data_IF_894130552445
#
_entry.id   IF_894130552445
#
_cell.length_a   1.000
_cell.length_b   1.000
_cell.length_c   1.000
_cell.angle_alpha   90.00
_cell.angle_beta   90.00
_cell.angle_gamma   90.00
#
_symmetry.space_group_name_H-M   'P 1'
#
loop_
_entity.id
_entity.type
_entity.pdbx_description
1 polymer ?
#
# COMPACT_ATOMS: atom_id res chain seq x y z
N UNK A 1 12.83 -2.02 -15.02
CA UNK A 1 12.15 -0.54 -15.05
C UNK A 1 12.12 0.54 -13.86
N UNK A 2 12.70 1.85 -14.53
CA UNK A 2 12.62 2.85 -13.46
C UNK A 2 11.11 3.41 -13.19
N UNK A 3 11.01 3.92 -12.37
CA UNK A 3 9.46 4.60 -12.18
C UNK A 3 9.45 5.89 -12.88
N UNK A 4 7.80 5.91 -13.24
CA UNK A 4 7.53 7.25 -14.18
C UNK A 4 6.29 7.86 -13.63
N UNK A 5 6.19 9.01 -13.85
CA UNK A 5 4.91 9.51 -13.57
C UNK A 5 3.92 8.97 -13.28
N UNK A 6 3.48 8.17 -14.54
CA UNK A 6 2.16 7.44 -14.20
C UNK A 6 2.54 6.34 -13.37
N UNK A 7 3.19 5.76 -12.75
CA UNK A 7 3.72 5.00 -11.82
C UNK A 7 2.77 5.36 -10.09
N UNK A 8 2.66 6.87 -10.30
CA UNK A 8 2.09 6.83 -8.83
C UNK A 8 1.16 7.14 -8.75
N UNK A 9 0.30 7.46 -10.13
CA UNK A 9 -1.52 7.19 -10.04
C UNK A 9 -1.77 5.69 -10.00
N UNK A 10 -1.14 4.66 -10.65
CA UNK A 10 -1.26 3.51 -10.66
C UNK A 10 -1.30 2.78 -9.46
N UNK A 11 -0.01 3.15 -8.90
CA UNK A 11 0.24 2.23 -7.23
C UNK A 11 -0.76 2.62 -6.15
N UNK A 12 -1.15 4.30 -6.14
CA UNK A 12 -2.05 4.88 -5.00
C UNK A 12 -3.34 3.94 -5.62
N UNK A 13 -3.77 4.11 -6.40
CA UNK A 13 -5.46 2.96 -7.77
C UNK A 13 -5.11 1.82 -7.05
N UNK A 14 -3.80 1.36 -7.09
CA UNK A 14 -3.95 -0.08 -6.70
C UNK A 14 -3.81 -0.23 -5.69
N UNK A 15 -3.33 0.35 -4.95
CA UNK A 15 -3.73 0.15 -3.19
C UNK A 15 -5.23 0.60 -2.25
N UNK A 16 -5.74 1.69 -3.19
CA UNK A 16 -7.31 1.27 -3.24
C UNK A 16 -7.96 0.32 -3.62
N UNK A 17 -8.36 -0.10 -4.81
CA UNK A 17 -8.47 -1.41 -5.04
C UNK A 17 -8.23 -2.77 -4.15
N UNK A 18 -7.10 -2.86 -3.61
CA UNK A 18 -7.28 -3.65 -2.53
C UNK A 18 -7.57 -3.63 -1.23
N UNK A 19 -7.63 -2.36 -0.88
CA UNK A 19 -8.25 -1.98 -0.01
C UNK A 19 -9.46 -2.05 0.45
N UNK A 20 -10.86 -1.49 -0.75
CA UNK A 20 -12.05 -2.09 -1.32
C UNK A 20 -12.28 -3.55 -1.55
N UNK A 21 -11.38 -4.06 -1.54
CA UNK A 21 -11.62 -5.62 -1.12
C UNK A 21 -11.43 -6.19 0.11
N UNK A 22 -10.79 -5.49 0.92
CA UNK A 22 -10.16 -6.27 2.02
C UNK A 22 -10.83 -5.74 3.44
N UNK A 23 -11.57 -4.41 3.35
CA UNK A 23 -11.89 -3.84 4.09
C UNK A 23 -13.10 -3.67 4.17
N UNK A 24 -13.98 -3.70 4.99
CA UNK A 24 -15.51 -3.07 5.11
C UNK A 24 -15.62 -1.34 5.47
N UNK A 25 -14.56 -1.26 6.77
CA UNK A 25 -14.74 0.25 7.13
C UNK A 25 -14.18 0.94 6.42
N UNK A 26 -14.48 2.34 5.94
CA UNK A 26 -13.40 3.57 5.26
C UNK A 26 -12.48 3.76 5.99
N UNK A 27 -12.67 4.51 7.57
CA UNK A 27 -11.15 4.57 8.09
C UNK A 27 -9.99 3.59 7.90
N UNK A 28 -10.72 2.46 7.95
CA UNK A 28 -8.94 1.72 8.03
C UNK A 28 -8.09 1.99 6.22
N UNK A 29 -9.46 2.00 5.26
CA UNK A 29 -9.02 2.42 3.81
C UNK A 29 -8.57 3.48 3.73
N UNK A 30 -8.62 4.63 4.95
CA UNK A 30 -7.92 5.66 4.85
C UNK A 30 -6.80 5.72 5.42
N UNK A 31 -6.37 4.77 6.22
CA UNK A 31 -5.23 5.39 7.27
C UNK A 31 -3.93 4.12 6.23
N UNK A 32 -4.92 3.25 5.69
CA UNK A 32 -3.79 2.55 4.61
C UNK A 32 -3.06 3.65 3.56
N UNK A 33 -4.12 3.96 3.21
CA UNK A 33 -3.69 4.56 2.12
C UNK A 33 -2.95 5.97 2.38
N UNK A 34 -3.23 6.69 3.45
CA UNK A 34 -2.60 7.64 4.12
C UNK A 34 -0.90 6.67 4.41
N UNK A 35 -0.99 5.50 5.11
CA UNK A 35 0.63 5.27 5.25
C UNK A 35 1.56 5.01 3.62
N UNK A 36 0.61 4.79 3.02
CA UNK A 36 1.43 4.57 1.49
C UNK A 36 1.68 5.66 1.18
N UNK A 37 0.89 6.53 0.81
CA UNK A 37 1.31 7.57 0.51
C UNK A 37 2.39 7.95 1.08
N UNK A 38 2.44 8.15 2.45
CA UNK A 38 3.47 8.31 3.00
C UNK A 38 4.90 8.05 2.83
N UNK A 39 5.05 6.63 2.66
CA UNK A 39 5.71 5.85 2.33
C UNK A 39 6.23 6.33 0.85
N UNK A 40 5.51 6.61 -0.16
CA UNK A 40 5.49 6.70 -1.32
C UNK A 40 6.88 7.92 -1.30
N UNK A 41 6.36 8.80 -0.65
CA UNK A 41 7.08 10.55 -0.27
C UNK A 41 8.33 10.40 -0.42
N UNK A 42 8.59 9.50 1.02
CA UNK A 42 9.93 8.95 1.63
C UNK A 42 10.42 8.20 0.90
N UNK A 43 10.40 7.60 -0.34
CA UNK A 43 11.18 7.01 -0.99
C UNK A 43 10.94 6.96 -2.61
N UNK A 44 10.53 7.81 -3.53
CA UNK A 44 10.30 8.26 -4.74
C UNK A 44 11.41 9.02 -4.90
N UNK A 45 12.56 9.84 -4.29
CA UNK A 45 13.73 10.06 -4.46
C UNK A 45 15.03 9.26 -4.62
N UNK A 46 14.55 8.35 -4.34
CA UNK A 46 15.62 6.97 -3.59
C UNK A 46 16.12 5.68 -4.94
N UNK A 47 17.52 5.44 -4.76
CA UNK A 47 18.15 4.50 -5.09
C UNK A 47 16.84 3.56 -5.93
N UNK A 48 16.46 3.02 -4.87
CA UNK A 48 15.41 1.73 -5.08
C UNK A 48 14.07 2.31 -5.48
N UNK A 49 14.05 2.82 -6.82
CA UNK A 49 13.03 3.17 -7.59
C UNK A 49 12.51 2.25 -9.14
N UNK A 50 12.03 0.93 -8.57
CA UNK A 50 11.33 -0.07 -9.10
C UNK A 50 10.22 -0.56 -8.89
N UNK A 51 9.06 -0.68 -9.59
CA UNK A 51 7.77 -0.98 -9.37
C UNK A 51 7.83 -2.06 -8.15
N UNK A 52 8.18 -2.87 -7.91
CA UNK A 52 8.21 -3.91 -7.59
C UNK A 52 8.46 -3.66 -6.57
N UNK A 53 9.47 -3.23 -5.67
CA UNK A 53 9.78 -2.56 -4.32
C UNK A 53 8.52 -2.10 -3.52
N UNK A 54 8.11 -0.90 -4.32
CA UNK A 54 6.53 -0.53 -4.05
C UNK A 54 5.68 -1.66 -3.71
N UNK A 55 5.11 -2.51 -4.59
CA UNK A 55 4.48 -3.27 -4.43
C UNK A 55 4.17 -4.39 -3.33
N UNK A 56 5.90 -4.82 -2.77
CA UNK A 56 6.19 -5.64 -2.00
C UNK A 56 5.44 -4.68 -0.61
N UNK A 57 6.04 -3.16 -0.24
CA UNK A 57 6.04 -2.28 0.83
C UNK A 57 3.91 -2.25 1.32
N UNK A 58 3.67 -2.21 0.06
CA UNK A 58 2.00 -2.06 -0.10
C UNK A 58 1.46 -3.11 0.41
N UNK A 59 2.30 -4.94 -0.11
CA UNK A 59 1.14 -5.79 0.68
C UNK A 59 1.44 -5.48 2.23
N UNK A 60 3.26 -5.74 2.77
CA UNK A 60 3.16 -5.64 3.96
C UNK A 60 2.11 -4.46 4.84
N UNK A 61 1.72 -3.80 4.03
CA UNK A 61 1.24 -2.57 5.15
C UNK A 61 -0.19 -3.18 5.07
N UNK A 62 -0.58 -3.53 3.62
CA UNK A 62 -2.57 -4.11 3.83
C UNK A 62 -2.25 -5.36 4.82
N UNK A 63 -1.27 -6.09 4.92
CA UNK A 63 -1.19 -7.21 5.99
C UNK A 63 -0.80 -6.71 7.81
N UNK A 64 -0.40 -5.98 7.67
CA UNK A 64 -0.11 -5.12 8.87
C UNK A 64 -1.12 -4.48 9.35
N UNK A 65 -2.31 -3.60 9.03
CA UNK A 65 -3.30 -3.48 8.93
C UNK A 65 -4.49 -4.72 9.13
N UNK A 66 -4.80 -5.54 8.29
CA UNK A 66 -5.22 -6.98 8.73
C UNK A 66 -5.07 -7.93 9.82
N UNK A 67 -4.25 -7.74 10.09
CA UNK A 67 -3.74 -8.75 11.48
C UNK A 67 -3.80 -7.58 12.47
N UNK A 68 -4.13 -6.47 12.72
CA UNK A 68 -4.17 -5.83 13.99
C UNK A 68 -5.43 -6.02 14.03
N UNK A 69 -6.45 -5.63 12.98
CA UNK A 69 -8.27 -6.04 13.23
C UNK A 69 -8.36 -7.43 12.96
N UNK A 70 -7.86 -8.60 13.04
CA UNK A 70 -7.99 -9.50 12.90
C UNK A 70 -7.19 -10.42 14.28
N UNK A 71 -7.87 -10.87 14.93
CA UNK A 71 -7.17 -12.10 16.14
C UNK A 71 -6.90 -13.17 15.23
N UNK A 72 -5.73 -13.12 15.73
CA UNK A 72 -5.02 -14.70 14.79
C UNK A 72 -6.17 -15.94 14.34
N UNK A 73 -6.86 -16.08 13.40
CA UNK A 73 -7.34 -17.05 12.83
C UNK A 73 -6.88 -17.66 11.36
N UNK A 74 -5.64 -18.80 12.10
CA UNK A 74 -5.25 -19.50 10.91
C UNK A 74 -4.92 -19.07 9.57
N UNK A 75 -3.26 -18.67 9.15
CA UNK A 75 -2.99 -19.64 8.07
C UNK A 75 -2.33 -20.80 8.46
#
# INVERSE_FOLDING_TARGET
MKLKSGCIPCLVERTKYECDMLFEDDREKILVLRDFIAFLFEHLEGELNAPVFFGTEREKLVKRRKCHGRSLTNW
#
